data_IF_769585260352
#
_entry.id   IF_769585260352
#
_cell.length_a   1.000
_cell.length_b   1.000
_cell.length_c   1.000
_cell.angle_alpha   90.00
_cell.angle_beta   90.00
_cell.angle_gamma   90.00
#
_symmetry.space_group_name_H-M   'P 1'
#
loop_
_entity.id
_entity.type
_entity.pdbx_description
1 polymer ?
#
# COMPACT_ATOMS: atom_id res chain seq x y z
N UNK A 1 -20.25 -16.05 -8.08
CA UNK A 1 -19.51 -15.04 -9.05
C UNK A 1 -18.86 -14.43 -8.22
N UNK A 2 -17.75 -13.61 -8.20
CA UNK A 2 -17.16 -12.83 -7.63
C UNK A 2 -17.55 -11.59 -8.72
N UNK A 3 -17.89 -10.18 -8.27
CA UNK A 3 -17.98 -8.99 -9.07
C UNK A 3 -17.51 -7.93 -8.81
N UNK A 4 -17.29 -7.07 -9.18
CA UNK A 4 -16.15 -5.93 -8.92
C UNK A 4 -16.92 -4.62 -9.79
N UNK A 5 -17.22 -3.24 -9.08
CA UNK A 5 -17.19 -2.26 -9.80
C UNK A 5 -16.15 -1.26 -9.52
N UNK A 6 -15.93 -0.32 -10.29
CA UNK A 6 -14.71 1.07 -10.14
C UNK A 6 -15.44 1.70 -10.55
N UNK A 7 -15.80 3.13 -9.77
CA UNK A 7 -15.75 4.28 -10.19
C UNK A 7 -14.66 6.01 -9.97
N UNK A 8 -14.23 6.47 -10.38
CA UNK A 8 -13.73 7.23 -10.29
C UNK A 8 -13.74 8.74 -10.81
N UNK A 9 -13.80 9.88 -10.10
CA UNK A 9 -14.05 11.31 -10.46
C UNK A 9 -13.01 11.74 -9.96
N UNK A 10 -12.82 12.84 -10.96
CA UNK A 10 -11.66 14.50 -10.80
C UNK A 10 -12.43 15.65 -10.59
N UNK A 11 -13.53 15.36 -10.31
CA UNK A 11 -14.67 16.63 -9.73
C UNK A 11 -13.88 17.15 -8.42
N UNK A 12 -13.52 18.64 -8.72
CA UNK A 12 -13.49 19.50 -6.82
C UNK A 12 -14.39 19.59 -6.45
N UNK A 13 -15.82 19.23 -6.86
CA UNK A 13 -16.76 19.29 -5.42
C UNK A 13 -17.16 17.56 -4.46
N UNK A 14 -16.86 17.87 -3.80
CA UNK A 14 -17.13 16.87 -2.90
C UNK A 14 -17.89 15.82 -3.30
N UNK A 15 -19.34 16.77 -3.12
CA UNK A 15 -20.86 15.82 -3.87
C UNK A 15 -20.72 15.28 -4.83
N UNK A 16 -20.37 16.28 -5.76
CA UNK A 16 -20.71 16.02 -6.94
C UNK A 16 -19.86 14.61 -7.74
N UNK A 17 -18.04 14.94 -7.02
CA UNK A 17 -17.42 13.46 -7.56
C UNK A 17 -17.60 12.28 -6.54
N UNK A 18 -18.31 12.17 -5.45
CA UNK A 18 -19.32 11.07 -4.91
C UNK A 18 -20.20 10.27 -5.90
N UNK A 19 -20.77 11.53 -6.11
CA UNK A 19 -22.00 10.94 -6.81
C UNK A 19 -21.73 10.26 -8.34
N UNK A 20 -21.15 10.85 -8.84
CA UNK A 20 -20.14 10.48 -10.12
C UNK A 20 -19.80 9.03 -10.12
N UNK A 21 -18.78 9.03 -9.16
CA UNK A 21 -18.12 7.65 -8.68
C UNK A 21 -19.48 6.72 -8.40
N UNK A 22 -20.53 6.73 -7.51
CA UNK A 22 -21.23 6.27 -7.16
C UNK A 22 -22.24 5.48 -8.77
N UNK A 23 -22.55 6.80 -9.32
CA UNK A 23 -23.32 6.35 -10.87
C UNK A 23 -22.62 5.47 -11.47
N UNK A 24 -21.46 5.46 -11.57
CA UNK A 24 -20.57 4.62 -12.48
C UNK A 24 -20.57 3.09 -11.96
N UNK A 25 -19.98 2.77 -10.36
CA UNK A 25 -19.98 2.07 -10.01
C UNK A 25 -21.63 1.04 -10.01
N UNK A 26 -22.91 1.76 -10.00
CA UNK A 26 -24.08 1.50 -9.98
C UNK A 26 -24.48 0.35 -11.33
N UNK A 27 -24.23 1.39 -12.19
CA UNK A 27 -24.22 0.86 -13.32
C UNK A 27 -23.33 -0.22 -13.55
N UNK A 28 -21.69 -0.49 -13.50
CA UNK A 28 -21.56 -1.91 -13.46
C UNK A 28 -21.15 -2.67 -12.78
N UNK A 29 -22.60 -2.82 -11.41
CA UNK A 29 -23.19 -3.41 -10.81
C UNK A 29 -24.23 -4.37 -11.53
N UNK A 30 -25.35 -3.58 -11.96
CA UNK A 30 -26.02 -3.81 -13.07
C UNK A 30 -27.17 -4.68 -11.96
N UNK A 31 -27.59 -3.89 -10.72
CA UNK A 31 -28.45 -4.78 -9.73
C UNK A 31 -28.15 -5.39 -8.49
N UNK A 32 -26.76 -5.47 -9.01
CA UNK A 32 -26.28 -6.64 -7.69
C UNK A 32 -25.73 -5.53 -6.53
N UNK A 33 -25.89 -6.01 -5.23
CA UNK A 33 -25.91 -5.14 -4.29
C UNK A 33 -23.97 -5.40 -3.53
N UNK A 34 -23.50 -4.27 -3.52
CA UNK A 34 -21.89 -5.20 -2.71
C UNK A 34 -22.00 -4.86 -1.56
N UNK A 35 -21.07 -6.03 -0.92
CA UNK A 35 -20.92 -6.35 0.73
C UNK A 35 -20.15 -5.24 1.17
N UNK A 36 -19.08 -5.35 0.48
CA UNK A 36 -17.65 -4.59 1.00
C UNK A 36 -17.26 -3.07 -0.45
N UNK A 37 -16.17 -2.53 0.24
CA UNK A 37 -15.62 -1.84 -0.67
C UNK A 37 -14.31 -1.15 0.09
N UNK A 38 -13.61 -0.44 -1.20
CA UNK A 38 -12.59 0.57 -0.34
C UNK A 38 -12.44 2.29 -1.16
N UNK A 39 -12.43 2.59 -0.53
CA UNK A 39 -12.25 4.32 -0.96
C UNK A 39 -11.13 4.95 -0.48
N UNK A 40 -10.47 5.68 -1.75
CA UNK A 40 -9.40 6.31 -1.71
C UNK A 40 -9.92 7.43 -2.43
N UNK A 41 -9.22 8.68 -2.16
CA UNK A 41 -9.54 10.25 -2.08
C UNK A 41 -8.24 11.16 -1.16
N UNK A 42 -8.02 12.41 -2.48
CA UNK A 42 -7.66 13.51 -1.95
C UNK A 42 -7.77 13.90 -0.82
N UNK A 43 -6.55 14.28 0.55
CA UNK A 43 -6.73 15.04 1.28
C UNK A 43 -7.48 16.35 1.45
N UNK A 44 -8.00 17.00 0.24
CA UNK A 44 -9.01 18.51 0.69
C UNK A 44 -10.24 18.23 0.52
N UNK A 45 -10.81 16.74 0.14
CA UNK A 45 -12.32 16.02 0.04
C UNK A 45 -12.94 16.58 1.50
N UNK A 46 -14.39 16.97 1.47
CA UNK A 46 -15.17 16.71 2.53
C UNK A 46 -15.19 15.06 3.03
N UNK A 47 -14.36 14.80 3.47
CA UNK A 47 -14.64 12.64 3.57
C UNK A 47 -16.20 12.26 4.13
N UNK A 48 -16.30 13.27 5.32
CA UNK A 48 -17.30 12.99 5.85
C UNK A 48 -18.69 12.58 5.24
N UNK A 49 -18.75 13.89 4.14
CA UNK A 49 -20.04 13.85 3.53
C UNK A 49 -19.63 12.69 2.48
N UNK A 50 -18.38 12.40 1.69
CA UNK A 50 -18.35 11.30 0.98
C UNK A 50 -18.96 10.05 1.77
N UNK A 51 -18.30 9.97 3.09
CA UNK A 51 -18.67 8.37 3.43
C UNK A 51 -20.12 8.35 3.53
N UNK A 52 -20.88 9.65 3.82
CA UNK A 52 -22.31 9.22 4.49
C UNK A 52 -22.95 9.29 3.06
N UNK A 53 -22.85 9.96 2.20
CA UNK A 53 -23.18 9.87 0.63
C UNK A 53 -23.12 8.11 0.24
N UNK A 54 -22.13 7.21 0.48
CA UNK A 54 -22.05 5.75 0.33
C UNK A 54 -22.58 5.39 0.82
N UNK A 55 -22.64 5.49 2.34
CA UNK A 55 -23.32 4.72 3.24
C UNK A 55 -25.62 4.53 2.93
N UNK A 56 -25.26 5.73 2.83
CA UNK A 56 -26.86 6.34 2.37
C UNK A 56 -27.67 5.47 1.03
N UNK A 57 -25.98 5.25 -0.01
CA UNK A 57 -26.59 4.44 -1.46
C UNK A 57 -26.52 2.71 -1.10
N UNK A 58 -25.60 2.40 -0.14
CA UNK A 58 -24.96 0.95 0.18
C UNK A 58 -25.17 0.99 1.46
N UNK A 59 -26.14 0.38 2.44
CA UNK A 59 -26.39 1.02 3.52
C UNK A 59 -25.60 -0.87 4.07
N UNK A 60 -25.06 -0.63 4.86
CA UNK A 60 -24.21 -2.00 5.80
C UNK A 60 -22.90 -2.33 5.57
N UNK A 61 -22.50 -1.95 3.84
CA UNK A 61 -21.19 -2.13 3.32
C UNK A 61 -19.90 -2.23 4.79
N UNK A 62 -19.34 -2.90 4.14
CA UNK A 62 -17.59 -3.11 5.00
C UNK A 62 -16.85 -2.55 4.20
N UNK A 63 -17.14 -1.12 4.36
CA UNK A 63 -16.22 -0.01 4.06
C UNK A 63 -15.21 0.31 4.93
N UNK A 64 -13.91 0.34 3.71
CA UNK A 64 -12.29 1.07 4.61
C UNK A 64 -11.79 2.05 3.48
N UNK A 65 -10.58 2.29 4.07
CA UNK A 65 -10.11 3.61 2.49
C UNK A 65 -9.35 4.12 3.01
N UNK A 66 -8.89 5.38 2.58
CA UNK A 66 -8.04 6.49 3.32
C UNK A 66 -7.28 7.77 2.30
N UNK A 67 -6.99 8.28 2.60
CA UNK A 67 -6.40 9.63 2.11
C UNK A 67 -4.74 9.34 1.35
N UNK A 68 -4.98 9.78 0.26
CA UNK A 68 -3.85 9.47 -1.01
C UNK A 68 -2.75 10.45 -1.57
N UNK A 69 -1.12 9.98 -2.01
CA UNK A 69 -0.68 11.26 -2.70
C UNK A 69 -1.25 11.00 -4.45
N UNK A 70 -2.22 10.55 -4.72
CA UNK A 70 -2.64 10.45 -5.78
C UNK A 70 -3.30 9.01 -6.17
N UNK A 71 -4.64 8.95 -7.37
CA UNK A 71 -5.56 8.08 -7.37
C UNK A 71 -5.32 7.23 -8.89
N UNK A 72 -5.42 5.69 -9.02
CA UNK A 72 -5.27 5.62 -10.15
C UNK A 72 -6.41 4.52 -10.78
N UNK A 73 -7.05 4.41 -11.30
CA UNK A 73 -8.00 3.55 -12.18
C UNK A 73 -8.31 2.84 -13.41
N UNK A 74 -8.89 1.77 -13.79
CA UNK A 74 -9.46 1.56 -15.21
C UNK A 74 -10.22 2.71 -16.04
N UNK A 75 -10.78 3.41 -14.71
CA UNK A 75 -12.00 4.97 -15.37
C UNK A 75 -11.13 5.86 -16.12
N UNK A 76 -10.47 6.69 -15.10
CA UNK A 76 -9.80 7.63 -15.04
C UNK A 76 -7.94 7.89 -15.45
N UNK A 77 -7.62 6.45 -15.87
CA UNK A 77 -5.88 6.27 -15.46
C UNK A 77 -5.59 7.12 -14.21
N UNK A 78 -4.53 7.26 -14.20
CA UNK A 78 -3.62 8.11 -12.89
C UNK A 78 -4.53 9.61 -13.19
N UNK A 79 -4.97 9.84 -11.98
CA UNK A 79 -5.63 11.28 -11.39
C UNK A 79 -5.00 11.79 -10.16
N UNK A 80 -5.21 13.15 -9.90
CA UNK A 80 -4.61 13.77 -9.11
C UNK A 80 -5.97 14.56 -8.47
N UNK A 81 -6.03 14.82 -6.89
CA UNK A 81 -7.09 15.50 -6.70
C UNK A 81 -8.32 15.36 -6.52
N UNK A 82 -8.53 13.64 -7.00
CA UNK A 82 -9.71 12.75 -7.11
C UNK A 82 -10.41 11.76 -6.00
N UNK A 83 -11.31 11.25 -6.31
CA UNK A 83 -11.59 9.75 -5.69
C UNK A 83 -11.87 8.51 -6.14
N UNK A 84 -11.41 7.73 -6.14
CA UNK A 84 -12.13 5.78 -6.83
C UNK A 84 -12.54 5.22 -5.45
N UNK A 85 -13.98 4.88 -5.57
CA UNK A 85 -14.35 3.50 -4.89
C UNK A 85 -14.45 2.25 -5.84
N UNK A 86 -14.43 1.28 -5.05
CA UNK A 86 -14.07 0.34 -5.45
C UNK A 86 -15.04 -0.95 -4.56
N UNK A 87 -15.96 -1.47 -5.28
CA UNK A 87 -17.02 -2.18 -4.81
C UNK A 87 -16.71 -3.80 -4.88
N UNK A 88 -17.14 -4.62 -3.84
CA UNK A 88 -16.81 -5.97 -4.05
C UNK A 88 -18.44 -6.89 -3.78
N UNK A 89 -18.78 -7.66 -4.75
CA UNK A 89 -20.15 -8.49 -4.80
C UNK A 89 -19.76 -10.09 -4.73
N UNK A 90 -20.40 -11.12 -3.89
CA UNK A 90 -20.26 -12.16 -3.78
C UNK A 90 -20.97 -12.78 -2.66
N UNK A 91 -21.81 -13.67 -3.26
CA UNK A 91 -21.97 -14.80 -3.07
C UNK A 91 -21.13 -16.15 -1.90
N UNK A 92 -19.67 -16.37 -2.69
CA UNK A 92 -19.17 -17.61 -2.19
C UNK A 92 -18.10 -16.62 -0.97
N UNK A 93 -17.74 -15.28 -1.34
CA UNK A 93 -16.74 -14.46 -0.51
C UNK A 93 -17.45 -14.00 0.88
N UNK A 94 -16.94 -14.25 2.14
CA UNK A 94 -17.38 -13.45 3.18
C UNK A 94 -15.79 -12.40 3.22
N UNK A 95 -16.20 -10.53 3.63
CA UNK A 95 -15.50 -9.65 3.67
C UNK A 95 -15.79 -8.94 4.98
N UNK A 96 -14.79 -8.55 6.00
CA UNK A 96 -15.30 -8.10 7.31
C UNK A 96 -14.23 -6.60 6.94
N UNK A 97 -14.47 -5.54 7.87
CA UNK A 97 -13.84 -4.43 8.52
C UNK A 97 -13.88 -3.91 9.63
N UNK A 98 -12.61 -4.11 9.75
CA UNK A 98 -12.07 -3.44 11.53
C UNK A 98 -11.11 -2.04 11.09
N UNK A 99 -11.37 -1.81 12.51
CA UNK A 99 -10.77 -0.51 13.29
C UNK A 99 -9.80 -0.81 14.15
N UNK A 100 -8.32 -0.98 14.13
CA UNK A 100 -7.89 -0.41 15.19
C UNK A 100 -7.60 1.68 15.71
N UNK A 101 -7.80 1.54 16.66
CA UNK A 101 -7.87 3.74 16.89
C UNK A 101 -6.63 3.91 17.74
N UNK A 102 -6.33 4.94 17.82
CA UNK A 102 -5.01 5.83 18.35
C UNK A 102 -3.89 4.58 18.53
N UNK A 103 -3.61 3.96 16.72
CA UNK A 103 -2.86 2.72 17.03
C UNK A 103 -1.43 3.38 17.65
N UNK A 104 -1.15 4.85 17.50
CA UNK A 104 0.49 5.36 18.12
C UNK A 104 0.79 4.70 19.53
N UNK A 105 -0.71 4.45 20.22
CA UNK A 105 -0.37 4.16 21.95
C UNK A 105 0.70 2.87 22.16
N UNK A 106 -0.54 1.80 21.16
CA UNK A 106 0.39 0.50 21.25
C UNK A 106 0.31 -0.43 20.05
N UNK A 107 1.00 -0.06 18.94
CA UNK A 107 0.49 -0.22 17.48
C UNK A 107 0.42 -1.96 17.64
N UNK A 108 1.29 -2.79 17.91
CA UNK A 108 1.10 -4.10 17.99
C UNK A 108 -0.21 -4.30 18.57
N UNK A 109 -0.34 -4.16 19.72
CA UNK A 109 -1.36 -4.89 20.18
C UNK A 109 -3.22 -4.57 20.05
N UNK A 110 -2.86 -2.72 19.23
CA UNK A 110 -4.33 -2.59 18.96
C UNK A 110 -4.28 -3.05 17.65
N UNK A 111 -3.76 -3.36 17.16
CA UNK A 111 -3.56 -3.63 15.13
C UNK A 111 -4.10 -5.26 15.29
N UNK A 112 -3.61 -5.77 16.55
CA UNK A 112 -3.37 -7.36 16.95
C UNK A 112 -5.16 -7.78 17.25
N UNK A 113 -5.63 -6.86 18.17
CA UNK A 113 -7.03 -6.77 17.93
C UNK A 113 -7.72 -6.94 17.45
N UNK A 114 -7.91 -5.70 16.28
CA UNK A 114 -8.84 -5.32 15.75
C UNK A 114 -9.08 -6.14 14.08
N UNK A 115 -8.18 -7.02 14.27
CA UNK A 115 -8.36 -8.04 13.20
C UNK A 115 -9.03 -9.49 13.43
N UNK A 116 -8.30 -9.82 15.07
CA UNK A 116 -8.72 -10.81 15.42
C UNK A 116 -10.49 -10.61 15.97
N UNK A 117 -11.17 -9.32 16.39
CA UNK A 117 -12.34 -9.09 16.17
C UNK A 117 -12.94 -9.24 15.24
N UNK A 118 -12.74 -8.89 13.97
CA UNK A 118 -13.21 -9.27 12.38
C UNK A 118 -13.39 -11.31 12.13
N UNK A 119 -12.01 -11.74 12.28
CA UNK A 119 -11.66 -12.99 11.72
C UNK A 119 -12.82 -13.81 12.96
N UNK A 120 -13.12 -13.22 14.13
CA UNK A 120 -14.33 -14.02 14.53
C UNK A 120 -15.79 -13.87 14.11
N UNK A 121 -15.99 -12.98 13.26
CA UNK A 121 -16.94 -13.13 12.70
C UNK A 121 -17.35 -13.37 11.26
N UNK A 122 -16.44 -14.34 10.84
CA UNK A 122 -16.06 -15.02 9.40
C UNK A 122 -16.83 -16.42 10.12
N UNK A 123 -17.45 -16.89 9.18
CA UNK A 123 -17.81 -18.46 9.13
C UNK A 123 -16.75 -19.11 7.84
N UNK A 124 -16.07 -18.28 7.19
CA UNK A 124 -15.53 -18.97 6.13
C UNK A 124 -13.94 -19.24 6.47
N UNK A 125 -12.94 -19.88 6.09
CA UNK A 125 -11.65 -19.63 6.07
C UNK A 125 -10.77 -18.20 5.37
N UNK A 126 -10.36 -17.61 5.97
CA UNK A 126 -9.73 -16.24 6.11
C UNK A 126 -8.76 -16.50 4.64
N UNK A 127 -7.85 -16.00 3.92
CA UNK A 127 -7.57 -16.01 2.68
C UNK A 127 -6.21 -14.98 2.43
N UNK A 128 -6.70 -13.55 3.02
CA UNK A 128 -5.76 -12.56 2.82
C UNK A 128 -6.35 -11.53 3.64
N UNK A 129 -5.45 -10.27 4.06
CA UNK A 129 -6.04 -9.06 4.50
C UNK A 129 -5.48 -7.83 4.11
N UNK A 130 -6.34 -6.79 3.49
CA UNK A 130 -6.04 -5.75 2.82
C UNK A 130 -6.47 -4.45 3.85
N UNK A 131 -4.76 -3.92 4.31
CA UNK A 131 -4.72 -3.19 5.43
C UNK A 131 -4.17 -1.65 4.96
N UNK A 132 -5.36 -0.98 5.31
CA UNK A 132 -4.76 0.59 5.15
C UNK A 132 -4.34 1.51 6.71
N UNK A 133 -3.40 1.86 6.68
CA UNK A 133 -2.53 1.91 7.56
C UNK A 133 -2.31 4.12 7.29
N UNK A 134 -2.47 3.91 9.19
CA UNK A 134 -1.68 5.48 9.28
C UNK A 134 -0.21 5.64 8.91
N UNK A 135 0.40 6.59 8.88
CA UNK A 135 2.11 6.89 8.27
C UNK A 135 2.52 7.61 9.01
N UNK A 136 2.05 8.77 9.62
CA UNK A 136 3.34 9.86 10.64
C UNK A 136 3.48 9.82 12.09
N UNK A 137 2.20 9.10 12.50
CA UNK A 137 2.41 8.90 14.03
C UNK A 137 3.31 7.68 14.99
N UNK A 138 2.83 6.79 14.24
CA UNK A 138 3.90 5.38 14.14
C UNK A 138 4.75 4.68 13.27
N UNK A 139 5.45 3.28 13.89
CA UNK A 139 6.23 2.33 13.09
C UNK A 139 4.60 1.71 12.41
N UNK A 140 4.82 1.35 11.07
CA UNK A 140 3.96 0.60 10.51
C UNK A 140 4.47 -0.46 10.59
N UNK A 141 5.76 -1.19 10.54
CA UNK A 141 6.83 -2.20 10.50
C UNK A 141 5.61 -3.19 12.41
N UNK A 142 5.73 -1.96 13.11
CA UNK A 142 5.14 -2.51 14.47
C UNK A 142 3.46 -2.86 14.19
N UNK A 143 2.61 -1.91 13.20
CA UNK A 143 1.28 -2.43 13.17
C UNK A 143 1.23 -3.57 12.14
N UNK A 144 2.22 -3.87 11.31
CA UNK A 144 2.29 -5.22 10.61
C UNK A 144 2.57 -6.44 11.38
N UNK A 145 3.30 -6.23 12.28
CA UNK A 145 3.51 -7.43 13.29
C UNK A 145 2.34 -7.79 14.28
N UNK A 146 1.73 -6.50 14.75
CA UNK A 146 0.64 -6.79 15.03
C UNK A 146 -0.99 -7.43 14.35
N UNK A 147 -0.90 -7.29 13.37
CA UNK A 147 -1.58 -7.57 12.07
C UNK A 147 -1.50 -9.29 12.02
N UNK A 148 0.11 -9.62 11.71
CA UNK A 148 0.53 -11.22 11.69
C UNK A 148 0.34 -11.63 13.09
N UNK A 149 0.91 -11.03 13.96
CA UNK A 149 0.43 -12.17 15.68
C UNK A 149 -1.00 -12.47 15.15
N UNK A 150 -1.70 -11.95 14.84
CA UNK A 150 -3.58 -12.55 14.77
C UNK A 150 -3.75 -13.32 13.38
N UNK A 151 -3.46 -12.43 12.68
CA UNK A 151 -3.36 -13.64 10.87
C UNK A 151 -2.61 -14.90 10.69
N UNK A 152 -1.56 -15.02 11.53
CA UNK A 152 -0.38 -15.81 11.43
C UNK A 152 0.00 -15.72 9.78
N UNK A 153 -0.26 -16.85 8.95
CA UNK A 153 0.81 -16.66 7.52
C UNK A 153 -0.37 -16.81 6.85
N UNK A 154 -1.16 -15.16 6.68
CA UNK A 154 -2.39 -15.09 5.66
C UNK A 154 -1.71 -14.08 5.23
N UNK A 155 -1.53 -13.90 4.14
CA UNK A 155 -0.90 -12.43 3.31
C UNK A 155 -1.83 -11.19 3.77
N UNK A 156 -0.79 -9.81 3.49
CA UNK A 156 -1.18 -8.81 4.24
C UNK A 156 -0.47 -7.80 2.96
N UNK A 157 -1.92 -7.28 2.52
CA UNK A 157 -1.68 -6.51 1.37
C UNK A 157 -2.12 -4.59 1.70
N UNK A 158 -1.93 -4.20 1.19
CA UNK A 158 -2.33 -2.46 0.99
C UNK A 158 -1.12 -1.60 0.98
N UNK A 159 -1.14 -0.22 2.24
CA UNK A 159 -0.24 0.60 2.17
C UNK A 159 -0.54 1.45 3.57
N UNK A 160 -0.08 2.70 3.06
CA UNK A 160 -0.06 3.61 4.68
C UNK A 160 -0.29 4.64 3.29
N UNK A 161 -1.52 5.10 4.50
CA UNK A 161 -2.37 6.79 3.72
C UNK A 161 -1.20 7.69 3.76
N UNK A 162 -1.40 8.64 2.88
CA UNK A 162 -0.95 9.79 2.27
C UNK A 162 -1.31 11.18 2.54
N UNK A 163 -0.99 12.42 2.43
CA UNK A 163 -1.90 14.03 2.83
C UNK A 163 -0.84 14.73 2.01
N UNK A 164 -0.51 13.87 0.47
CA UNK A 164 0.24 14.89 -0.41
C UNK A 164 1.18 15.83 -0.30
N UNK A 165 2.18 15.53 0.34
CA UNK A 165 3.59 15.52 1.45
C UNK A 165 3.71 16.56 2.11
N UNK A 166 2.09 16.58 2.66
CA UNK A 166 2.27 17.66 3.64
C UNK A 166 2.96 17.60 5.18
N UNK A 167 2.93 15.98 5.30
CA UNK A 167 3.29 15.45 6.08
C UNK A 167 2.62 16.04 7.67
N UNK A 168 1.56 15.96 7.70
CA UNK A 168 0.96 16.80 9.06
C UNK A 168 -0.48 16.12 9.39
N UNK A 169 -0.91 15.16 8.71
CA UNK A 169 -2.01 13.88 8.83
C UNK A 169 -2.72 13.42 7.74
N UNK A 170 -2.76 11.93 7.97
CA UNK A 170 -3.14 11.35 7.00
C UNK A 170 -4.74 11.16 7.49
N UNK A 171 -5.42 10.55 6.84
CA UNK A 171 -6.89 9.78 7.40
C UNK A 171 -7.13 8.42 6.81
N UNK A 172 -7.62 7.26 7.59
CA UNK A 172 -8.02 6.33 7.04
C UNK A 172 -9.35 6.14 7.31
N UNK A 173 -10.74 5.67 6.65
CA UNK A 173 -11.63 5.33 6.28
C UNK A 173 -12.44 3.91 6.93
N UNK A 174 -13.59 4.13 7.63
CA UNK A 174 -13.75 3.34 7.92
C UNK A 174 -15.80 3.42 8.26
N UNK A 175 -16.27 2.30 7.67
CA UNK A 175 -17.71 2.75 7.03
C UNK A 175 -17.70 4.35 7.10
N UNK A 176 -18.45 4.92 8.00
CA UNK A 176 -18.74 6.26 8.20
C UNK A 176 -18.13 7.55 8.63
N UNK A 177 -16.89 6.63 9.58
CA UNK A 177 -15.74 7.45 10.37
C UNK A 177 -14.99 8.03 9.46
N UNK A 178 -14.67 9.15 9.77
CA UNK A 178 -13.19 9.61 8.94
C UNK A 178 -12.21 8.94 10.57
N UNK A 179 -10.70 8.91 10.01
CA UNK A 179 -10.09 8.50 11.68
C UNK A 179 -9.10 8.81 10.96
N UNK A 180 -8.29 9.41 12.12
CA UNK A 180 -6.52 9.58 11.94
C UNK A 180 -6.07 8.57 13.47
N UNK A 181 -4.53 8.46 12.64
CA UNK A 181 -3.64 7.83 13.85
C UNK A 181 -4.46 6.03 14.09
N UNK A 182 -4.90 5.49 13.01
CA UNK A 182 -5.53 4.24 12.94
C UNK A 182 -5.39 3.36 11.58
N UNK A 183 -5.52 2.04 11.95
CA UNK A 183 -5.26 1.02 11.01
C UNK A 183 -6.90 0.60 10.41
N UNK A 184 -7.28 0.63 9.35
CA UNK A 184 -8.57 -0.23 8.76
C UNK A 184 -8.19 -0.90 8.05
N UNK A 185 -8.55 -2.37 8.24
CA UNK A 185 -8.38 -3.18 7.33
C UNK A 185 -9.59 -3.79 6.82
N UNK A 186 -9.75 -4.88 5.74
CA UNK A 186 -10.52 -5.82 5.24
C UNK A 186 -10.35 -7.02 4.94
N UNK A 187 -10.62 -8.04 5.76
CA UNK A 187 -10.28 -9.56 5.74
C UNK A 187 -11.19 -10.21 4.76
N UNK A 188 -10.35 -10.95 4.10
CA UNK A 188 -11.42 -11.57 2.56
C UNK A 188 -11.18 -13.50 2.82
N UNK A 189 -12.23 -14.08 3.02
CA UNK A 189 -12.56 -15.30 3.41
C UNK A 189 -13.46 -16.51 2.27
N UNK A 190 -13.18 -17.45 2.22
CA UNK A 190 -14.17 -18.03 1.32
C UNK A 190 -13.33 -18.30 -0.52
N UNK A 191 -14.26 -18.81 -1.23
CA UNK A 191 -13.75 -19.12 -2.67
C UNK A 191 -13.47 -17.74 -3.33
N UNK A 192 -12.14 -17.11 -3.00
CA UNK A 192 -11.60 -16.01 -3.25
C UNK A 192 -10.25 -16.83 -4.17
N UNK A 193 -9.75 -15.98 -5.25
CA UNK A 193 -8.42 -16.97 -5.47
C UNK A 193 -7.97 -14.95 -5.77
N UNK A 194 -6.50 -15.36 -5.27
CA UNK A 194 -5.87 -13.84 -5.72
C UNK A 194 -4.22 -14.50 -5.65
N UNK A 195 -3.40 -13.64 -6.30
CA UNK A 195 -1.95 -13.19 -6.54
C UNK A 195 -0.98 -12.07 -6.35
N UNK A 196 -0.03 -11.74 -6.30
CA UNK A 196 0.22 -10.82 -6.20
C UNK A 196 1.99 -10.83 -6.93
N UNK A 197 2.73 -9.45 -7.08
CA UNK A 197 3.62 -9.24 -7.60
C UNK A 197 4.15 -7.84 -6.76
N UNK A 198 5.62 -7.81 -6.78
CA UNK A 198 6.21 -6.61 -5.68
C UNK A 198 7.48 -6.24 -6.55
N UNK A 199 7.30 -5.37 -7.04
CA UNK A 199 8.87 -4.82 -7.86
C UNK A 199 9.14 -3.26 -7.49
N UNK A 200 10.18 -2.77 -7.18
CA UNK A 200 10.88 -1.59 -7.19
C UNK A 200 10.92 -1.15 -8.32
N UNK A 201 12.18 -1.36 -8.95
CA UNK A 201 12.76 -0.58 -9.95
C UNK A 201 13.84 -0.34 -9.43
N UNK A 202 14.43 -0.21 -8.08
CA UNK A 202 16.06 0.09 -7.82
C UNK A 202 16.99 -0.98 -7.22
N UNK A 203 18.11 -0.63 -8.53
CA UNK A 203 19.06 -2.24 -7.83
C UNK A 203 19.93 -1.76 -6.61
N UNK A 204 20.47 -2.96 -6.01
CA UNK A 204 21.42 -2.42 -5.22
C UNK A 204 22.57 -2.55 -5.84
N UNK A 205 23.11 -1.33 -5.68
CA UNK A 205 24.81 -1.62 -6.49
C UNK A 205 26.00 -1.34 -4.85
N UNK A 206 27.59 -1.94 -5.44
CA UNK A 206 28.53 -2.02 -4.50
C UNK A 206 28.84 -3.07 -3.64
N UNK A 207 29.08 -3.55 -2.31
CA UNK A 207 29.57 -4.29 -1.30
C UNK A 207 27.65 -4.06 -0.23
N UNK A 208 27.56 -5.38 0.26
CA UNK A 208 27.11 -5.81 1.16
C UNK A 208 27.73 -5.32 2.23
N UNK A 209 26.85 -4.21 3.51
CA UNK A 209 27.66 -3.64 4.82
C UNK A 209 27.03 -4.16 5.62
N UNK A 210 27.70 -4.46 7.01
CA UNK A 210 26.67 -4.83 8.32
C UNK A 210 26.27 -3.20 8.78
N UNK A 211 24.79 -3.19 9.45
CA UNK A 211 24.74 -2.32 10.39
C UNK A 211 24.76 -2.72 11.54
N UNK A 212 25.94 -2.24 12.19
CA UNK A 212 26.35 -2.44 13.20
C UNK A 212 25.59 -2.06 14.43
N UNK A 213 25.09 -0.97 14.29
CA UNK A 213 24.59 -0.04 15.45
C UNK A 213 23.19 0.57 14.57
N UNK A 214 22.32 0.32 15.37
CA UNK A 214 20.35 0.43 15.11
C UNK A 214 19.74 0.25 16.10
N UNK A 215 18.76 1.57 16.06
CA UNK A 215 17.87 1.78 17.04
C UNK A 215 16.71 2.17 15.99
N UNK A 216 15.77 0.82 16.52
CA UNK A 216 14.96 1.16 15.24
C UNK A 216 14.90 1.60 13.91
N UNK A 217 14.55 2.47 13.09
CA UNK A 217 14.78 3.46 12.16
C UNK A 217 15.62 4.39 12.09
N UNK A 218 17.32 4.72 13.26
CA UNK A 218 17.71 5.50 13.45
C UNK A 218 19.22 4.30 13.30
N UNK A 219 19.60 4.52 12.17
CA UNK A 219 21.23 3.58 11.79
C UNK A 219 22.38 4.75 12.23
N UNK A 220 22.88 4.28 13.14
CA UNK A 220 24.40 4.79 13.40
C UNK A 220 25.51 4.33 12.94
N UNK A 221 25.69 2.98 12.83
CA UNK A 221 27.14 2.52 12.52
C UNK A 221 26.71 1.65 11.41
N UNK A 222 27.71 1.57 10.02
CA UNK A 222 27.38 0.52 9.11
C UNK A 222 28.82 0.70 8.82
N UNK A 223 29.31 -1.14 8.79
CA UNK A 223 30.80 -1.25 9.04
C UNK A 223 31.51 -0.62 10.27
N UNK A 224 31.08 -0.77 11.38
CA UNK A 224 31.75 0.10 12.22
C UNK A 224 32.17 1.73 11.89
N UNK A 225 31.98 1.92 11.07
CA UNK A 225 32.00 3.82 10.90
C UNK A 225 30.32 4.59 10.82
N UNK A 226 30.55 5.91 11.01
CA UNK A 226 29.43 6.42 11.16
C UNK A 226 27.91 6.19 9.43
N UNK A 227 27.30 6.05 9.99
CA UNK A 227 26.08 6.10 8.60
C UNK A 227 26.14 6.94 8.05
N UNK A 228 26.20 7.94 7.90
CA UNK A 228 26.60 9.29 6.46
C UNK A 228 27.91 8.66 5.99
N UNK A 229 28.57 8.12 6.48
CA UNK A 229 30.11 7.85 5.60
C UNK A 229 29.86 7.12 4.39
N UNK A 230 28.95 6.17 4.98
CA UNK A 230 28.64 5.27 3.79
C UNK A 230 27.47 5.98 2.98
N UNK A 231 26.97 6.74 2.62
CA UNK A 231 26.27 7.84 1.90
C UNK A 231 27.68 8.69 0.91
N UNK A 232 28.32 9.38 1.87
CA UNK A 232 29.58 10.13 1.21
C UNK A 232 30.70 9.07 0.33
N UNK A 233 30.87 7.99 0.48
CA UNK A 233 31.57 6.81 -0.10
C UNK A 233 30.99 6.58 -1.28
N UNK A 234 30.02 6.42 -1.16
CA UNK A 234 28.99 5.84 -2.26
C UNK A 234 28.48 6.80 -3.39
N UNK A 235 28.04 7.72 -3.00
CA UNK A 235 27.27 8.83 -4.14
C UNK A 235 28.52 10.62 -4.33
N UNK A 236 29.49 10.35 -3.39
CA UNK A 236 30.14 12.00 -3.47
C UNK A 236 28.85 13.01 -2.71
N UNK A 237 28.34 12.50 -1.78
CA UNK A 237 26.85 13.90 -1.66
C UNK A 237 27.08 13.66 0.22
N UNK A 238 27.10 14.92 0.77
CA UNK A 238 27.38 15.41 2.10
C UNK A 238 26.15 15.15 2.99
N UNK A 239 24.57 14.86 2.23
CA UNK A 239 23.64 14.31 2.80
C UNK A 239 22.81 13.05 2.15
N UNK A 240 22.08 12.13 3.17
CA UNK A 240 21.63 11.15 2.37
C UNK A 240 20.51 12.12 1.54
N UNK A 241 20.11 11.25 0.23
CA UNK A 241 19.04 11.92 -0.79
C UNK A 241 18.14 10.47 -1.12
N UNK A 242 16.37 11.02 -0.69
CA UNK A 242 15.51 9.71 -0.57
C UNK A 242 15.63 9.32 -2.43
N UNK A 243 16.21 8.98 -3.22
CA UNK A 243 16.64 9.40 -4.29
C UNK A 243 17.44 7.84 -4.31
N UNK A 244 18.17 7.75 -3.19
CA UNK A 244 19.08 6.41 -2.82
C UNK A 244 18.47 6.15 -1.57
N UNK A 245 17.61 5.04 -1.81
CA UNK A 245 17.05 4.32 -0.89
C UNK A 245 18.39 3.41 -0.64
N UNK A 246 17.97 2.84 1.02
CA UNK A 246 19.21 1.25 1.26
C UNK A 246 17.97 0.57 0.86
N UNK A 247 18.69 -0.93 0.37
CA UNK A 247 18.58 -2.07 0.21
C UNK A 247 18.70 -2.64 1.64
N UNK A 248 17.53 -2.63 2.21
CA UNK A 248 17.78 -4.08 3.55
C UNK A 248 17.57 -5.17 3.70
N UNK A 249 18.57 -5.99 3.59
CA UNK A 249 18.89 -7.28 3.57
C UNK A 249 18.57 -8.04 5.06
N UNK A 250 17.39 -8.55 5.77
CA UNK A 250 17.72 -8.72 6.78
C UNK A 250 18.54 -10.25 7.33
N UNK A 251 18.94 -10.58 8.77
CA UNK A 251 19.71 -11.52 8.87
C UNK A 251 19.14 -12.56 8.43
N UNK A 252 20.22 -13.06 7.24
CA UNK A 252 20.45 -14.30 6.69
C UNK A 252 19.41 -14.48 5.04
N UNK A 253 19.12 -13.21 5.24
CA UNK A 253 17.86 -13.12 3.95
C UNK A 253 19.42 -12.75 2.53
N UNK A 254 18.69 -13.09 1.42
CA UNK A 254 18.99 -12.51 -0.20
C UNK A 254 18.32 -11.72 -0.53
N UNK A 255 16.99 -11.61 -0.23
CA UNK A 255 15.80 -10.77 -0.42
C UNK A 255 16.02 -8.99 0.50
N UNK A 256 15.34 -8.41 -0.17
CA UNK A 256 15.58 -7.09 0.57
C UNK A 256 14.68 -6.31 0.36
N UNK A 257 13.87 -5.79 1.33
CA UNK A 257 13.11 -4.37 1.00
C UNK A 257 13.58 -2.90 0.94
N UNK A 258 13.08 -1.95 0.64
CA UNK A 258 13.41 -0.38 0.51
C UNK A 258 13.19 0.18 1.57
N UNK A 259 14.28 0.85 2.28
CA UNK A 259 13.92 2.40 2.86
C UNK A 259 14.79 3.49 3.30
N UNK A 260 14.04 4.67 2.85
CA UNK A 260 14.22 6.26 2.66
C UNK A 260 14.89 6.52 3.46
N UNK A 261 15.89 7.42 3.36
CA UNK A 261 16.65 7.80 4.23
C UNK A 261 16.20 9.35 4.55
N UNK A 262 14.93 9.94 5.43
CA UNK A 262 14.33 10.75 5.88
C UNK A 262 14.85 11.99 7.07
N UNK A 263 15.38 11.77 7.60
CA UNK A 263 16.83 12.51 8.33
C UNK A 263 18.17 12.18 8.63
N UNK A 264 19.20 12.81 9.20
CA UNK A 264 19.99 12.73 9.29
C UNK A 264 20.78 13.41 10.41
N UNK A 265 21.87 13.38 11.28
CA UNK A 265 22.54 14.10 12.18
C UNK A 265 23.76 14.08 12.11
N UNK A 266 24.63 15.54 12.05
CA UNK A 266 26.06 15.96 11.67
C UNK A 266 27.02 15.54 12.85
N UNK A 267 26.77 15.51 13.98
CA UNK A 267 26.99 15.27 15.25
C UNK A 267 27.48 14.36 15.11
N UNK A 268 26.58 13.17 15.00
CA UNK A 268 26.25 11.75 15.39
C UNK A 268 26.49 10.81 14.25
N UNK A 269 26.48 11.87 13.19
CA UNK A 269 26.90 10.54 12.06
C UNK A 269 25.51 9.58 11.58
N UNK A 270 24.82 10.17 12.47
CA UNK A 270 23.45 8.82 11.80
C UNK A 270 22.60 9.22 10.89
N UNK A 271 21.93 8.06 10.45
CA UNK A 271 20.90 8.63 9.49
C UNK A 271 19.81 8.39 10.14
N UNK A 272 18.28 8.66 10.29
CA UNK A 272 16.80 8.43 10.19
C UNK A 272 16.30 7.61 8.46
N UNK A 273 15.88 6.27 8.96
CA UNK A 273 15.03 5.73 7.70
C UNK A 273 13.64 5.76 7.98
N UNK A 274 12.63 5.82 7.06
CA UNK A 274 11.19 5.50 6.92
C UNK A 274 10.78 4.63 7.93
N UNK A 275 11.41 3.77 7.87
CA UNK A 275 10.97 2.65 9.19
C UNK A 275 11.24 1.53 9.54
N UNK A 276 11.49 0.97 10.70
CA UNK A 276 12.54 -0.50 11.37
C UNK A 276 13.05 -0.75 10.48
N UNK A 277 14.87 -1.03 10.86
CA UNK A 277 14.79 -2.16 9.98
C UNK A 277 15.34 -3.33 11.26
N UNK A 278 15.76 -4.43 10.61
CA UNK A 278 15.80 -5.35 11.69
C UNK A 278 17.07 -5.21 12.07
N UNK A 279 18.04 -5.79 13.35
CA UNK A 279 18.97 -5.48 14.28
C UNK A 279 20.06 -6.66 13.21
N UNK A 280 21.37 -6.11 13.23
CA UNK A 280 22.17 -6.99 11.93
C UNK A 280 21.70 -7.26 10.72
N UNK A 281 21.08 -6.42 9.64
CA UNK A 281 20.68 -6.43 8.88
C UNK A 281 21.86 -6.24 7.98
N UNK A 282 22.08 -6.50 6.91
CA UNK A 282 22.48 -5.80 5.88
C UNK A 282 22.54 -4.61 5.35
N UNK A 283 23.31 -3.88 4.25
CA UNK A 283 22.61 -3.20 3.58
C UNK A 283 23.50 -2.50 2.04
N UNK A 284 22.93 -2.21 1.24
CA UNK A 284 23.08 -1.73 0.09
C UNK A 284 23.03 -0.08 -0.52
N UNK A 285 23.12 0.57 -0.76
CA UNK A 285 22.90 1.18 -1.17
C UNK A 285 22.57 1.42 -2.86
N UNK A 286 21.24 1.99 -3.47
CA UNK A 286 20.70 1.74 -4.62
C UNK A 286 20.30 2.67 -5.60
N UNK A 287 20.19 2.25 -7.17
CA UNK A 287 20.29 3.58 -8.02
C UNK A 287 19.47 2.80 -8.50
N UNK A 288 17.98 4.24 -9.93
CA UNK A 288 17.24 3.70 -10.32
C UNK A 288 17.28 4.63 -11.65
N UNK A 289 16.64 3.85 -12.37
CA UNK A 289 16.35 5.11 -13.58
C UNK A 289 14.69 5.19 -13.91
N UNK A 290 14.18 6.06 -14.49
CA UNK A 290 12.69 6.57 -14.61
C UNK A 290 12.22 5.25 -15.40
N UNK A 291 12.89 4.79 -16.59
CA UNK A 291 12.89 3.56 -16.87
C UNK A 291 12.35 2.31 -16.60
N UNK A 292 13.67 2.37 -15.39
CA UNK A 292 13.56 0.93 -14.36
C UNK A 292 11.66 1.19 -13.46
N UNK A 293 11.99 2.22 -13.38
CA UNK A 293 10.57 2.68 -12.00
C UNK A 293 9.08 1.84 -12.77
N UNK A 294 9.33 2.53 -14.20
CA UNK A 294 8.03 1.72 -14.83
C UNK A 294 7.79 0.54 -15.28
N UNK A 295 9.50 -0.38 -15.47
CA UNK A 295 9.51 -1.34 -16.07
C UNK A 295 9.06 -2.28 -14.69
N UNK A 296 8.99 -1.34 -13.48
CA UNK A 296 8.74 -2.29 -12.39
C UNK A 296 7.58 -2.68 -12.10
N UNK A 297 6.31 -1.98 -12.14
CA UNK A 297 5.27 -1.57 -12.54
C UNK A 297 4.67 -2.94 -13.20
N UNK A 298 5.27 -3.36 -14.41
CA UNK A 298 4.76 -4.23 -15.48
C UNK A 298 5.63 -5.39 -14.88
N UNK A 299 6.79 -5.65 -14.43
CA UNK A 299 7.33 -6.93 -13.42
C UNK A 299 6.34 -7.34 -12.77
N UNK A 300 6.36 -6.28 -11.80
CA UNK A 300 4.86 -6.81 -10.50
C UNK A 300 3.74 -6.98 -11.14
N UNK A 301 3.15 -6.54 -12.29
CA UNK A 301 1.91 -7.03 -12.83
C UNK A 301 1.55 -8.30 -13.37
N UNK A 302 2.80 -8.69 -14.10
CA UNK A 302 3.67 -9.80 -14.86
C UNK A 302 3.45 -11.28 -13.37
N UNK A 303 4.58 -10.97 -12.32
CA UNK A 303 4.55 -11.62 -11.54
C UNK A 303 3.35 -11.78 -10.75
N UNK A 304 2.48 -11.50 -11.19
CA UNK A 304 1.06 -11.26 -10.02
C UNK A 304 0.42 -12.26 -10.93
N UNK A 305 0.05 -11.85 -12.50
CA UNK A 305 -0.04 -12.83 -13.61
C UNK A 305 0.02 -14.46 -13.63
N UNK A 306 1.53 -13.92 -13.70
CA UNK A 306 2.10 -15.59 -13.56
C UNK A 306 1.70 -16.40 -12.44
N UNK A 307 1.96 -16.12 -11.32
CA UNK A 307 1.20 -16.87 -9.83
C UNK A 307 -0.30 -16.65 -9.92
N UNK A 308 -1.00 -16.27 -10.94
CA UNK A 308 -2.88 -16.60 -10.47
C UNK A 308 -3.02 -17.77 -11.31
N UNK A 309 -3.74 -18.65 -9.47
CA UNK A 309 -4.34 -19.89 -10.23
C UNK A 309 -5.63 -19.94 -11.21
N UNK A 310 -6.26 -18.61 -11.27
CA UNK A 310 -7.70 -18.94 -11.81
C UNK A 310 -7.08 -18.69 -13.71
N UNK A 311 -7.82 -18.22 -14.43
CA UNK A 311 -7.97 -18.15 -15.70
C UNK A 311 -7.55 -17.11 -16.51
N UNK A 312 -7.89 -15.86 -15.47
CA UNK A 312 -8.04 -14.95 -15.39
C UNK A 312 -8.70 -13.63 -14.58
N UNK A 313 -7.89 -12.77 -14.06
CA UNK A 313 -8.06 -12.19 -12.95
C UNK A 313 -9.31 -11.64 -13.25
N UNK A 314 -10.19 -11.17 -12.65
CA UNK A 314 -11.79 -10.39 -12.57
C UNK A 314 -11.15 -8.56 -12.23
N UNK A 315 -10.21 -8.90 -11.32
CA UNK A 315 -9.84 -7.16 -10.97
C UNK A 315 -8.26 -7.20 -10.35
N UNK A 316 -7.75 -5.94 -10.56
CA UNK A 316 -6.80 -5.62 -9.56
C UNK A 316 -6.72 -4.39 -8.49
N UNK A 317 -5.88 -4.67 -7.82
CA UNK A 317 -5.43 -3.15 -6.54
C UNK A 317 -4.03 -2.94 -6.83
N UNK A 318 -3.70 -1.73 -6.68
CA UNK A 318 -2.19 -1.24 -7.23
C UNK A 318 -1.73 -0.49 -6.18
N UNK A 319 -1.06 -0.60 -5.88
CA UNK A 319 -0.37 -0.03 -4.62
C UNK A 319 1.36 0.48 -4.73
N UNK A 320 1.18 2.24 -5.04
CA UNK A 320 2.45 2.43 -5.50
C UNK A 320 3.02 3.51 -4.54
N UNK A 321 4.56 3.88 -4.70
CA UNK A 321 4.74 4.85 -3.55
C UNK A 321 4.89 6.04 -4.04
N UNK A 322 4.21 6.88 -3.37
CA UNK A 322 4.45 8.28 -3.46
C UNK A 322 5.41 8.87 -3.78
N UNK A 323 6.84 8.11 -3.51
CA UNK A 323 8.14 8.49 -3.93
C UNK A 323 8.49 8.18 -5.45
N UNK A 324 8.01 7.15 -5.71
CA UNK A 324 7.83 6.98 -7.57
C UNK A 324 6.82 7.92 -8.11
N UNK A 325 5.72 8.18 -7.65
CA UNK A 325 5.50 9.97 -8.36
C UNK A 325 6.14 10.43 -8.90
N UNK A 326 6.75 11.14 -7.16
CA UNK A 326 7.60 12.47 -6.99
C UNK A 326 8.96 12.14 -8.22
N UNK A 327 9.23 11.28 -8.02
CA UNK A 327 10.69 11.07 -9.19
C UNK A 327 10.11 11.49 -10.62
N UNK A 328 8.70 10.50 -11.17
CA UNK A 328 8.24 10.42 -12.28
C UNK A 328 7.82 11.52 -12.76
N UNK A 329 7.50 12.43 -11.86
CA UNK A 329 6.36 14.08 -12.42
C UNK A 329 5.24 13.65 -12.79
N UNK A 330 5.56 14.46 -14.79
CA UNK A 330 4.69 14.18 -15.49
C UNK A 330 4.67 12.80 -16.56
N UNK A 331 5.78 11.87 -15.69
CA UNK A 331 5.42 10.87 -16.55
C UNK A 331 4.66 9.42 -15.74
N UNK A 332 4.02 10.01 -14.38
CA UNK A 332 3.28 9.45 -13.01
C UNK A 332 2.57 8.01 -13.64
N UNK A 333 1.64 8.86 -15.35
CA UNK A 333 0.86 8.11 -15.56
C UNK A 333 1.67 6.50 -16.89
N UNK A 334 2.58 7.11 -16.87
CA UNK A 334 2.86 5.44 -17.55
C UNK A 334 3.24 4.24 -16.62
N UNK A 335 3.34 4.66 -15.53
CA UNK A 335 3.58 3.65 -14.68
C UNK A 335 1.80 2.41 -15.00
N UNK A 336 0.74 3.02 -14.93
CA UNK A 336 -0.77 2.39 -14.81
C UNK A 336 -0.33 2.12 -16.95
N UNK A 337 0.04 2.74 -17.73
CA UNK A 337 0.00 2.72 -18.90
C UNK A 337 0.94 1.50 -19.61
N UNK A 338 2.15 1.60 -18.90
CA UNK A 338 2.52 0.66 -19.39
C UNK A 338 2.05 -0.79 -19.09
N UNK A 339 1.54 -1.18 -18.05
CA UNK A 339 0.53 -2.35 -17.61
C UNK A 339 -0.63 -2.52 -18.83
N UNK A 340 -1.23 -1.84 -18.63
CA UNK A 340 -2.43 -1.29 -19.41
C UNK A 340 -2.27 -1.98 -21.05
N UNK A 341 -1.59 -1.31 -21.59
CA UNK A 341 -0.74 -1.36 -22.53
C UNK A 341 -0.10 -2.84 -23.03
N UNK A 342 -0.43 -3.87 -21.96
CA UNK A 342 -0.04 -5.69 -22.14
C UNK A 342 -0.89 -6.08 -21.96
N UNK A 343 -2.58 -5.56 -21.64
CA UNK A 343 -3.88 -6.27 -21.72
C UNK A 343 -4.28 -6.04 -22.95
N UNK A 344 -4.88 -7.75 -23.12
CA UNK A 344 -6.13 -7.54 -24.55
C UNK A 344 -7.59 -7.03 -23.83
N UNK A 345 -7.01 -7.15 -23.20
CA UNK A 345 -9.00 -6.67 -22.52
C UNK A 345 -8.56 -5.25 -21.57
N UNK A 346 -9.65 -4.40 -21.18
CA UNK A 346 -9.37 -3.69 -20.13
C UNK A 346 -10.03 -4.50 -18.75
N UNK A 347 -8.77 -4.65 -17.79
CA UNK A 347 -8.90 -5.02 -16.33
C UNK A 347 -9.65 -4.16 -15.23
N UNK A 348 -10.37 -4.26 -14.62
CA UNK A 348 -11.13 -3.63 -13.67
C UNK A 348 -10.14 -3.38 -12.38
N UNK A 349 -9.73 -2.08 -12.78
CA UNK A 349 -8.96 -2.20 -11.47
C UNK A 349 -8.76 -0.48 -10.58
N UNK A 350 -8.57 -0.55 -9.66
CA UNK A 350 -8.16 0.77 -8.77
C UNK A 350 -6.79 0.88 -8.32
N UNK A 351 -6.24 1.82 -7.43
CA UNK A 351 -5.17 1.79 -6.71
C UNK A 351 -4.77 3.00 -6.32
N UNK A 352 -3.69 3.38 -5.39
CA UNK A 352 -3.38 4.83 -5.12
C UNK A 352 -2.22 4.88 -4.51
N UNK A 353 -1.56 6.28 -4.58
CA UNK A 353 0.19 6.39 -4.00
C UNK A 353 -0.10 6.61 -2.75
N UNK A 354 1.17 5.64 -2.24
CA UNK A 354 1.02 5.45 -0.78
C UNK A 354 2.01 6.15 -0.12
N UNK A 355 2.52 5.90 1.14
CA UNK A 355 3.55 6.61 1.76
C UNK A 355 4.41 5.22 2.34
N UNK A 356 4.21 3.91 1.41
CA UNK A 356 4.73 2.63 1.47
C UNK A 356 3.89 1.67 1.59
N UNK A 357 4.14 0.32 0.94
CA UNK A 357 3.29 -0.44 0.66
C UNK A 357 3.81 -1.81 1.41
N UNK A 358 2.36 -2.35 1.32
CA UNK A 358 2.38 -3.59 2.52
C UNK A 358 2.22 -4.80 1.47
N UNK A 359 2.65 -5.89 1.05
CA UNK A 359 3.10 -7.12 0.13
C UNK A 359 3.71 -7.99 1.13
N UNK A 360 3.64 -9.41 0.78
CA UNK A 360 4.72 -10.33 0.57
C UNK A 360 5.79 -10.19 -0.16
N UNK A 361 7.33 -10.49 0.23
CA UNK A 361 8.20 -10.14 -1.00
C UNK A 361 8.30 -11.04 -1.89
N UNK A 362 7.30 -12.33 -1.74
CA UNK A 362 7.53 -12.94 -2.82
C UNK A 362 6.29 -13.99 -2.45
N UNK A 363 5.35 -14.52 -3.28
CA UNK A 363 4.33 -15.54 -3.34
C UNK A 363 3.58 -15.18 -1.94
N UNK A 364 3.21 -16.41 -1.22
CA UNK A 364 1.79 -16.43 -0.31
C UNK A 364 2.61 -15.98 1.07
N UNK A 365 3.82 -15.22 1.43
CA UNK A 365 4.56 -15.37 2.64
C UNK A 365 4.22 -14.49 3.53
N UNK A 366 5.32 -14.02 4.45
CA UNK A 366 4.88 -13.40 5.46
C UNK A 366 5.06 -11.93 4.59
N UNK A 367 4.49 -11.08 5.14
CA UNK A 367 4.14 -9.40 5.04
C UNK A 367 5.38 -8.72 5.21
N UNK A 368 5.53 -7.81 4.47
CA UNK A 368 7.16 -6.64 4.60
C UNK A 368 6.49 -5.21 4.49
N UNK A 369 6.72 -4.24 4.75
CA UNK A 369 6.44 -3.00 4.43
C UNK A 369 7.64 -3.09 4.08
N UNK A 370 6.93 -2.27 2.45
CA UNK A 370 8.13 -1.49 1.47
C UNK A 370 7.88 -0.13 1.17
N UNK A 371 9.16 0.27 0.41
CA UNK A 371 9.17 1.98 0.17
C UNK A 371 10.13 1.83 -1.63
N UNK A 372 9.17 3.14 -2.25
CA UNK A 372 9.95 2.64 -3.43
C UNK A 372 9.18 1.69 -4.19
N UNK A 373 8.51 0.91 -3.84
CA UNK A 373 7.81 -0.11 -4.52
C UNK A 373 6.43 0.11 -5.01
N UNK A 374 6.07 -0.78 -6.13
CA UNK A 374 4.94 -0.97 -6.85
C UNK A 374 4.03 -2.15 -6.48
N UNK A 375 3.13 -2.54 -6.10
CA UNK A 375 2.61 -4.01 -5.42
C UNK A 375 1.45 -3.86 -6.18
N UNK A 376 1.08 -5.14 -7.20
CA UNK A 376 -0.07 -5.29 -7.78
C UNK A 376 -0.56 -7.02 -6.85
N UNK A 377 -2.04 -6.53 -6.66
CA UNK A 377 -2.53 -7.53 -6.13
C UNK A 377 -4.16 -7.92 -7.16
N UNK A 378 -4.25 -9.35 -8.02
CA UNK A 378 -5.40 -9.61 -8.43
C UNK A 378 -6.25 -10.49 -7.86
N UNK A 379 -7.22 -10.56 -8.08
CA UNK A 379 -8.30 -10.82 -7.60
C UNK A 379 -9.27 -11.48 -8.48
N UNK A 380 -10.12 -13.05 -8.37
CA UNK A 380 -10.84 -13.04 -8.49
C UNK A 380 -11.96 -14.32 -8.33
N UNK A 381 -12.59 -15.53 -8.86
CA UNK A 381 -13.34 -16.20 -8.07
C UNK A 381 -13.16 -17.88 -8.94
N UNK A 382 -12.15 -17.78 -10.29
CA UNK A 382 -12.71 -18.88 -10.87
C UNK A 382 -11.03 -18.80 -12.21
#
# INVERSE_FOLDING_TARGET
>A
MFKVAVGHSNDPDSLEAINETIEQCQQSLDGEIPQAGILFAAIDFEHSLILQRINETFPNIELIGGTTDGEVSSVLEFQQDSITLMLFCSDEIEIRASIGRNVSEDPIEISRKSVEAAEQQLTLPAKFCIAVTESLTTSIVSILQGLELALGNLPIFGGATADQWRYKRTYQFYKTEVLSDAVATLLFAGNILFSNGTASGWQPIGKRSLVTKVDKNIIYEIDHKPALDFYHYYLDIDKPDNVYPLAVFPPNEETFFLRGAIAYDLQTGSITVSDNIPENSSVQITYTSLEDVIAASQVSFAEAKANYAGQEPEAALFFSCAWRRQILGTRTNEEYRAIAGSLKQVLTCCGFYTHGEISPLRGNGQSFFHNTTFVTLLLGNH
#
